data_IF_748224258684
#
_entry.id   IF_748224258684
#
_cell.length_a   1.000
_cell.length_b   1.000
_cell.length_c   1.000
_cell.angle_alpha   90.00
_cell.angle_beta   90.00
_cell.angle_gamma   90.00
#
_symmetry.space_group_name_H-M   'P 1'
#
loop_
_entity.id
_entity.type
_entity.pdbx_description
1 polymer ?
#
# COMPACT_ATOMS: atom_id res chain seq x y z
N UNK A 1 -2.78 -14.04 10.09
CA UNK A 1 -3.42 -12.72 10.29
C UNK A 1 -5.19 -12.66 9.90
N UNK A 2 -6.09 -12.36 10.37
CA UNK A 2 -7.19 -11.80 9.82
C UNK A 2 -6.82 -11.14 8.92
N UNK A 3 -7.51 -10.84 7.80
CA UNK A 3 -7.11 -10.20 6.38
C UNK A 3 -7.55 -8.66 6.86
N UNK A 4 -7.54 -8.24 8.08
CA UNK A 4 -7.87 -7.12 8.26
C UNK A 4 -7.60 -5.58 7.66
N UNK A 5 -8.19 -5.21 6.85
CA UNK A 5 -7.82 -3.74 5.73
C UNK A 5 -8.42 -2.45 6.74
N UNK A 6 -7.95 -1.46 6.07
CA UNK A 6 -7.92 0.01 5.92
C UNK A 6 -8.47 0.50 4.64
N UNK A 7 -9.62 1.38 4.89
CA UNK A 7 -9.97 2.21 3.47
C UNK A 7 -9.80 3.81 4.08
N UNK A 8 -9.41 4.60 3.24
CA UNK A 8 -9.09 6.05 3.69
C UNK A 8 -9.15 6.71 2.13
N UNK A 9 -10.11 8.43 2.73
CA UNK A 9 -9.75 9.39 1.37
C UNK A 9 -9.35 10.38 2.14
N UNK A 10 -9.13 11.42 1.70
CA UNK A 10 -8.54 12.56 1.34
C UNK A 10 -9.39 13.36 1.01
N UNK A 11 -9.57 14.83 1.79
CA UNK A 11 -10.27 15.99 0.85
C UNK A 11 -8.98 16.64 0.61
N UNK A 12 -8.94 17.31 -0.67
CA UNK A 12 -7.74 17.76 -1.23
C UNK A 12 -8.23 19.42 -1.37
N UNK A 13 -7.27 20.37 -1.38
CA UNK A 13 -7.91 21.92 -1.79
C UNK A 13 -8.35 21.99 -3.29
N UNK A 14 -9.21 21.85 -3.75
CA UNK A 14 -9.71 22.55 -4.80
C UNK A 14 -10.47 21.86 -5.37
N UNK A 15 -10.39 20.19 -5.04
CA UNK A 15 -10.89 18.86 -5.91
C UNK A 15 -12.04 18.13 -4.68
N UNK A 16 -11.81 18.65 -3.61
CA UNK A 16 -12.76 17.89 -2.35
C UNK A 16 -12.49 16.64 -2.17
N UNK A 17 -13.13 15.74 -1.87
CA UNK A 17 -12.78 14.01 -1.20
C UNK A 17 -12.42 13.07 -2.61
N UNK A 18 -11.38 12.76 -2.30
CA UNK A 18 -10.99 11.81 -3.21
C UNK A 18 -12.06 10.37 -3.28
N UNK A 19 -11.85 9.52 -4.09
CA UNK A 19 -11.72 8.30 -3.97
C UNK A 19 -11.69 7.41 -3.06
N UNK A 20 -12.09 6.24 -2.03
CA UNK A 20 -11.59 5.44 -1.50
C UNK A 20 -10.34 4.55 -1.63
N UNK A 21 -9.47 5.00 -1.20
CA UNK A 21 -7.78 4.15 -1.03
C UNK A 21 -7.93 3.17 -0.27
N UNK A 22 -7.01 2.13 -0.32
CA UNK A 22 -7.25 1.26 0.42
C UNK A 22 -5.59 0.70 0.95
N UNK A 23 -5.15 -0.28 1.98
CA UNK A 23 -3.98 -1.03 2.58
C UNK A 23 -2.87 -0.27 1.59
N UNK A 24 -2.40 0.58 2.09
CA UNK A 24 -1.17 1.24 2.18
C UNK A 24 -0.97 2.22 0.27
N UNK A 25 -2.12 2.41 -0.39
CA UNK A 25 -2.31 3.38 -1.77
C UNK A 25 -2.27 4.56 -1.06
N UNK A 26 -1.50 5.23 -1.97
CA UNK A 26 -1.27 6.40 -1.49
C UNK A 26 -2.43 7.63 -1.91
N UNK A 27 -3.22 7.68 -0.54
CA UNK A 27 -4.30 8.66 -0.95
C UNK A 27 -3.53 10.40 -1.23
N UNK A 28 -3.98 11.33 -1.83
CA UNK A 28 -3.37 12.28 -1.91
C UNK A 28 -2.19 12.48 -3.39
N UNK A 29 -2.08 13.72 -3.91
CA UNK A 29 -1.46 14.47 -5.07
C UNK A 29 -0.09 14.65 -4.98
N UNK A 30 1.45 14.21 -4.71
CA UNK A 30 2.40 15.03 -4.71
C UNK A 30 2.56 15.60 -5.75
N UNK A 31 3.79 16.85 -5.49
CA UNK A 31 4.09 17.58 -6.27
C UNK A 31 3.43 18.53 -7.34
N UNK A 32 1.51 18.92 -7.08
CA UNK A 32 0.71 19.71 -7.93
C UNK A 32 0.61 20.49 -6.75
N UNK A 33 1.26 20.80 -5.16
CA UNK A 33 1.40 21.72 -4.65
C UNK A 33 -0.24 21.63 -4.18
N UNK A 34 -1.19 20.55 -4.03
CA UNK A 34 -2.72 20.52 -3.39
C UNK A 34 -2.12 20.35 -2.07
N UNK A 35 -3.07 20.75 -0.98
CA UNK A 35 -3.04 20.72 0.56
C UNK A 35 -3.96 18.93 0.97
N UNK A 36 -3.63 18.51 1.75
CA UNK A 36 -4.11 18.09 2.46
C UNK A 36 -4.93 18.22 3.45
N UNK A 37 -6.53 18.51 3.51
CA UNK A 37 -7.34 19.29 4.44
C UNK A 37 -7.75 18.62 5.37
N UNK A 38 -8.64 17.62 4.85
CA UNK A 38 -9.20 16.33 5.98
C UNK A 38 -8.92 15.21 5.53
N UNK A 39 -8.79 13.95 6.55
CA UNK A 39 -8.71 12.71 5.72
C UNK A 39 -9.92 12.00 6.98
N UNK A 40 -10.71 10.78 6.14
CA UNK A 40 -12.11 10.10 6.60
C UNK A 40 -11.08 8.58 6.58
N UNK A 41 -11.51 7.39 7.24
CA UNK A 41 -10.62 5.90 7.67
C UNK A 41 -11.37 5.44 7.85
N UNK A 42 -11.82 4.03 7.49
CA UNK A 42 -12.30 2.70 8.40
C UNK A 42 -11.71 1.26 8.38
N UNK A 43 -11.58 0.89 9.16
CA UNK A 43 -11.31 -0.69 9.35
C UNK A 43 -12.25 -1.43 8.43
N UNK A 44 -11.38 -2.30 7.95
CA UNK A 44 -12.15 -3.56 7.22
C UNK A 44 -11.96 -4.68 7.30
N UNK A 45 -13.18 -5.67 7.75
CA UNK A 45 -13.00 -7.42 7.60
C UNK A 45 -12.22 -7.33 9.63
N UNK A 46 -12.80 -6.88 10.38
CA UNK A 46 -12.36 -6.61 12.05
C UNK A 46 -12.40 -8.23 11.94
N UNK A 47 -12.90 -9.04 11.55
CA UNK A 47 -13.07 -10.72 11.57
C UNK A 47 -13.40 -10.64 13.65
N UNK A 48 -14.45 -10.03 13.90
CA UNK A 48 -14.95 -10.13 15.32
C UNK A 48 -13.80 -9.48 16.57
N UNK A 49 -12.97 -8.87 15.80
CA UNK A 49 -12.07 -8.17 16.87
C UNK A 49 -13.17 -6.79 17.33
N UNK A 50 -12.82 -6.43 18.46
CA UNK A 50 -13.30 -5.40 19.46
C UNK A 50 -12.06 -3.78 18.85
N UNK A 51 -11.78 -3.56 17.84
CA UNK A 51 -11.02 -2.57 17.45
C UNK A 51 -11.20 -1.50 16.53
N UNK A 52 -11.13 -0.36 16.95
CA UNK A 52 -11.36 1.18 16.17
C UNK A 52 -10.16 1.80 15.69
N UNK A 53 -9.88 2.34 14.83
CA UNK A 53 -8.59 3.45 14.38
C UNK A 53 -9.40 5.01 14.53
N UNK A 54 -8.91 5.52 15.76
CA UNK A 54 -9.21 7.40 15.98
C UNK A 54 -8.05 8.11 15.27
N UNK A 55 -8.20 9.25 14.79
CA UNK A 55 -7.28 9.64 14.46
C UNK A 55 -7.22 11.68 14.79
N UNK A 56 -5.98 11.65 15.11
CA UNK A 56 -5.96 13.49 15.45
C UNK A 56 -5.30 14.15 14.35
N UNK A 57 -5.71 15.40 13.64
CA UNK A 57 -5.25 15.90 12.61
C UNK A 57 -4.39 17.53 13.53
N UNK A 58 -2.81 17.92 12.99
CA UNK A 58 -2.22 18.63 13.51
C UNK A 58 -2.02 19.77 11.82
N UNK A 59 -3.11 20.55 12.39
CA UNK A 59 -3.79 21.77 11.36
C UNK A 59 -3.13 23.21 11.74
N UNK A 60 -3.11 23.82 10.66
CA UNK A 60 -2.72 25.32 10.71
C UNK A 60 -3.10 26.41 11.23
N UNK A 61 -2.32 26.99 11.87
CA UNK A 61 -2.71 27.90 12.99
C UNK A 61 -4.39 27.40 14.50
N UNK A 62 -4.15 26.20 14.23
CA UNK A 62 -5.12 25.22 15.38
C UNK A 62 -4.27 24.55 16.04
N UNK A 63 -3.71 23.91 15.49
CA UNK A 63 -2.24 23.07 16.26
C UNK A 63 -3.19 21.80 16.04
N UNK A 64 -3.05 20.39 16.77
CA UNK A 64 -3.25 19.57 17.24
C UNK A 64 -5.43 19.88 17.61
N UNK A 65 -6.38 18.95 16.49
CA UNK A 65 -7.71 18.94 16.62
C UNK A 65 -8.23 18.27 17.84
N UNK A 66 -7.47 17.11 18.38
CA UNK A 66 -8.23 16.20 19.05
C UNK A 66 -8.64 14.94 18.25
N UNK A 67 -8.75 13.94 18.76
CA UNK A 67 -9.19 11.98 18.16
C UNK A 67 -10.48 12.05 17.85
N UNK A 68 -10.50 12.24 16.62
CA UNK A 68 -11.87 11.48 16.07
C UNK A 68 -11.97 10.02 15.62
N UNK A 69 -13.18 9.77 15.84
CA UNK A 69 -13.76 8.16 15.62
C UNK A 69 -13.63 7.92 13.92
N UNK A 70 -13.21 6.94 13.54
CA UNK A 70 -13.67 6.04 12.47
C UNK A 70 -14.70 6.45 11.69
N UNK A 71 -15.06 7.18 10.07
CA UNK A 71 -15.48 7.46 9.39
C UNK A 71 -15.88 9.31 9.77
N UNK A 72 -15.51 9.75 11.17
CA UNK A 72 -15.74 11.46 11.15
C UNK A 72 -14.91 11.85 10.29
N UNK A 73 -14.83 13.06 9.98
CA UNK A 73 -13.96 14.48 9.28
C UNK A 73 -12.77 14.49 10.34
N UNK A 74 -11.48 13.90 10.49
CA UNK A 74 -10.00 14.42 10.60
C UNK A 74 -9.67 15.63 9.83
N UNK A 75 -9.99 16.79 10.00
CA UNK A 75 -9.52 18.07 9.97
C UNK A 75 -10.78 18.88 9.87
N UNK A 76 -10.55 19.61 8.62
CA UNK A 76 -11.41 20.86 8.17
C UNK A 76 -11.70 20.53 6.62
N UNK A 77 -13.14 21.38 6.45
CA UNK A 77 -13.18 20.98 4.90
C UNK A 77 -14.08 22.49 4.89
N UNK A 78 -13.59 23.22 3.23
CA UNK A 78 -13.79 24.50 3.27
C UNK A 78 -13.39 25.71 4.01
N UNK A 79 -12.04 25.26 5.10
CA UNK A 79 -11.87 26.20 6.27
C UNK A 79 -10.45 27.09 5.55
N UNK A 80 -9.88 25.97 4.05
CA UNK A 80 -8.73 26.55 3.63
C UNK A 80 -7.36 26.07 4.44
N UNK A 81 -7.42 25.42 5.25
CA UNK A 81 -6.42 25.27 6.69
C UNK A 81 -5.76 23.55 6.18
N UNK A 82 -4.14 23.97 5.73
CA UNK A 82 -3.76 22.35 5.74
C UNK A 82 -3.44 22.06 7.21
N UNK A 83 -3.68 20.30 6.68
CA UNK A 83 -2.88 19.41 7.76
C UNK A 83 -1.33 19.49 7.07
N UNK A 84 -1.12 19.76 8.74
CA UNK A 84 1.10 19.50 9.00
C UNK A 84 1.37 18.39 9.32
N UNK A 85 0.25 17.67 10.06
CA UNK A 85 0.43 16.73 10.69
C UNK A 85 -0.75 15.36 11.08
N UNK A 86 -0.54 14.38 11.49
CA UNK A 86 -1.32 13.45 11.76
C UNK A 86 -1.16 12.37 12.48
N UNK A 87 -2.24 12.26 13.50
CA UNK A 87 -1.58 11.00 14.41
C UNK A 87 -2.95 9.98 14.40
N UNK A 88 -2.66 8.58 14.21
CA UNK A 88 -3.85 7.45 13.82
C UNK A 88 -3.37 6.89 15.11
N UNK A 89 -4.18 6.14 15.84
CA UNK A 89 -3.79 4.75 16.73
C UNK A 89 -5.18 3.79 16.91
N UNK A 90 -5.05 2.27 16.97
CA UNK A 90 -5.77 1.65 17.10
C UNK A 90 -6.13 1.39 18.72
N UNK A 91 -7.45 1.80 19.01
CA UNK A 91 -8.14 1.78 20.44
C UNK A 91 -9.17 0.45 19.93
N UNK A 92 -9.78 0.20 21.50
CA UNK A 92 -10.31 -0.92 21.83
C UNK A 92 -10.03 -2.22 22.68
N UNK A 93 -10.86 -3.06 23.00
CA UNK A 93 -10.39 -4.29 23.73
C UNK A 93 -9.35 -5.36 23.47
N UNK A 94 -9.22 -5.23 22.03
CA UNK A 94 -8.41 -5.90 20.84
C UNK A 94 -7.08 -5.19 20.59
N UNK A 95 -6.63 -4.08 20.65
CA UNK A 95 -5.95 -2.96 20.18
C UNK A 95 -4.56 -3.65 20.20
N UNK A 96 -4.34 -4.64 20.91
CA UNK A 96 -2.82 -5.53 21.44
C UNK A 96 -2.43 -6.27 20.26
N UNK A 97 -3.73 -6.70 19.39
CA UNK A 97 -3.24 -7.84 18.74
C UNK A 97 -3.10 -7.20 17.23
N UNK A 98 -3.06 -5.57 17.47
CA UNK A 98 -2.43 -4.99 15.36
C UNK A 98 -1.98 -3.92 15.93
N UNK A 99 -1.52 -3.10 15.16
CA UNK A 99 -0.82 -1.74 14.90
C UNK A 99 -1.41 -1.13 13.32
N UNK A 100 -1.64 0.47 13.48
CA UNK A 100 -2.14 1.21 12.47
C UNK A 100 -0.44 1.70 12.27
N UNK A 101 -0.28 1.73 10.90
CA UNK A 101 1.12 2.07 10.27
C UNK A 101 0.78 2.93 9.35
N UNK A 102 1.32 4.15 9.49
CA UNK A 102 0.90 5.55 8.81
C UNK A 102 2.35 6.16 8.11
N UNK A 103 2.09 6.90 7.32
CA UNK A 103 3.38 7.97 6.81
C UNK A 103 2.28 9.17 5.53
N UNK A 104 3.00 10.15 5.64
CA UNK A 104 2.58 11.26 5.25
C UNK A 104 4.14 11.57 4.02
N UNK A 105 3.40 12.37 3.36
CA UNK A 105 4.42 13.24 1.71
C UNK A 105 3.90 14.54 2.42
N UNK A 106 5.22 15.11 3.40
CA UNK A 106 5.00 16.77 3.45
C UNK A 106 5.84 17.78 2.78
N UNK A 107 5.37 18.65 2.63
CA UNK A 107 6.08 19.30 1.13
C UNK A 107 7.25 20.06 1.61
N UNK A 108 8.52 20.15 0.74
CA UNK A 108 9.61 20.16 0.81
C UNK A 108 10.86 19.54 1.85
N UNK A 109 9.86 18.64 2.62
CA UNK A 109 10.49 17.57 3.32
C UNK A 109 10.28 15.82 2.83
N UNK A 110 9.70 15.43 1.62
CA UNK A 110 9.30 14.61 1.39
C UNK A 110 8.54 13.47 2.20
N UNK A 111 8.39 12.38 1.52
CA UNK A 111 7.69 11.23 2.39
C UNK A 111 8.95 10.72 3.43
N UNK A 112 7.65 10.79 4.37
CA UNK A 112 8.60 10.48 5.85
C UNK A 112 8.41 8.85 6.03
N UNK A 113 9.38 7.76 6.75
CA UNK A 113 9.28 7.07 7.26
C UNK A 113 7.89 6.61 7.93
N UNK A 114 7.95 5.27 7.83
CA UNK A 114 6.36 5.07 8.44
C UNK A 114 6.30 5.25 10.37
N UNK A 115 5.59 6.01 10.51
CA UNK A 115 5.00 5.63 12.14
C UNK A 115 3.92 4.64 12.57
N UNK A 116 3.27 4.87 13.93
CA UNK A 116 2.29 3.98 14.38
C UNK A 116 2.28 4.34 15.78
N UNK A 117 0.72 3.85 15.73
CA UNK A 117 0.09 4.00 17.25
C UNK A 117 0.12 5.32 18.14
N UNK A 118 -0.18 6.18 17.17
CA UNK A 118 0.30 7.46 18.00
C UNK A 118 1.09 8.49 17.87
N UNK A 119 2.04 8.10 17.00
CA UNK A 119 3.65 8.63 16.39
C UNK A 119 2.73 9.44 15.42
N UNK A 120 3.80 10.76 15.32
CA UNK A 120 3.54 11.87 14.35
C UNK A 120 3.65 11.54 13.11
N UNK A 121 3.11 11.73 12.22
CA UNK A 121 3.25 11.37 10.85
C UNK A 121 2.89 13.22 10.11
N UNK A 122 4.05 13.43 9.34
CA UNK A 122 4.05 14.98 9.04
C UNK A 122 5.16 16.07 10.11
N UNK A 123 4.87 17.45 10.42
CA UNK A 123 5.58 18.05 11.02
C UNK A 123 4.60 18.90 11.67
N UNK A 124 5.07 18.74 13.29
CA UNK A 124 3.95 20.23 14.08
C UNK A 124 4.94 21.46 13.84
N UNK A 125 3.82 22.71 13.32
CA UNK A 125 4.03 24.18 13.48
C UNK A 125 5.35 24.60 12.51
N UNK A 126 5.94 23.21 11.29
CA UNK A 126 6.97 23.85 10.09
C UNK A 126 6.05 24.50 8.90
N UNK A 127 4.74 25.09 8.70
CA UNK A 127 4.15 25.37 8.11
C UNK A 127 4.04 24.41 6.64
N UNK A 128 4.60 23.51 6.81
CA UNK A 128 4.46 21.89 5.25
C UNK A 128 3.09 21.02 5.49
N UNK A 129 2.62 21.32 4.57
CA UNK A 129 1.22 20.71 3.93
C UNK A 129 1.67 19.32 3.71
N UNK A 130 0.75 18.36 4.25
CA UNK A 130 0.39 16.97 4.02
C UNK A 130 0.02 16.97 2.68
N UNK A 131 1.05 16.58 1.10
CA UNK A 131 0.18 16.31 0.40
C UNK A 131 0.19 14.86 -0.42
N UNK A 132 0.29 13.74 0.75
CA UNK A 132 -0.28 12.50 0.52
C UNK A 132 -0.53 11.25 1.97
N UNK A 133 -0.60 10.68 1.96
CA UNK A 133 -1.31 9.96 3.08
C UNK A 133 -1.39 8.06 3.15
N UNK A 134 -0.57 7.29 3.49
CA UNK A 134 -0.50 5.92 3.58
C UNK A 134 -1.04 5.63 4.63
N UNK A 135 -1.80 4.45 4.78
CA UNK A 135 -2.14 3.65 5.71
C UNK A 135 -2.75 2.19 6.16
N UNK A 136 -1.74 1.45 6.61
CA UNK A 136 -2.48 -0.02 6.61
C UNK A 136 -2.11 -0.60 7.99
N UNK A 137 -2.53 -1.76 8.46
CA UNK A 137 -2.78 -2.60 9.35
C UNK A 137 -2.17 -3.82 9.05
N UNK A 138 -0.94 -4.02 10.26
CA UNK A 138 -0.19 -5.05 10.71
C UNK A 138 -0.40 -5.50 11.73
N UNK A 139 0.51 -7.06 12.11
CA UNK A 139 0.30 -7.46 13.53
C UNK A 139 0.93 -6.56 14.35
N UNK A 140 0.43 -7.09 15.69
CA UNK A 140 1.52 -6.41 16.55
C UNK A 140 2.37 -6.29 16.92
N UNK A 141 3.51 -5.14 16.88
CA UNK A 141 5.42 -5.26 16.84
C UNK A 141 5.69 -5.37 15.80
N UNK A 142 5.43 -5.40 14.45
CA UNK A 142 5.81 -4.94 13.03
C UNK A 142 5.74 -3.24 13.39
N UNK A 143 7.35 -3.46 12.81
CA UNK A 143 8.06 -2.33 12.84
C UNK A 143 8.47 -1.91 11.13
N UNK A 144 7.86 -0.64 10.80
CA UNK A 144 7.55 -0.20 9.07
C UNK A 144 8.89 0.77 9.84
N UNK A 145 8.98 1.27 10.54
CA UNK A 145 9.78 2.10 10.55
C UNK A 145 11.18 2.55 10.33
N UNK A 146 11.61 1.44 10.16
CA UNK A 146 13.17 0.80 9.70
C UNK A 146 12.76 1.03 7.86
N UNK A 147 11.66 0.64 7.40
CA UNK A 147 11.70 0.47 6.06
C UNK A 147 11.15 1.89 5.73
N UNK A 148 12.28 2.54 4.71
CA UNK A 148 12.08 3.80 4.47
C UNK A 148 11.66 3.07 3.23
N UNK A 149 10.33 3.69 2.44
CA UNK A 149 10.17 3.56 1.14
C UNK A 149 10.46 4.91 0.50
N UNK A 150 11.05 4.64 -0.48
CA UNK A 150 11.39 5.97 -1.53
C UNK A 150 10.15 6.77 -1.63
N UNK A 151 10.21 8.23 -1.31
CA UNK A 151 9.62 8.94 -1.88
C UNK A 151 9.07 8.40 -3.06
N UNK A 152 7.61 8.29 -3.47
CA UNK A 152 7.51 7.60 -5.00
C UNK A 152 7.22 9.40 -5.69
N UNK A 153 7.96 9.04 -6.65
CA UNK A 153 8.03 10.14 -7.71
C UNK A 153 6.60 9.86 -8.18
N UNK A 154 6.16 10.88 -8.67
CA UNK A 154 4.40 11.49 -9.06
C UNK A 154 4.07 10.14 -10.05
N UNK A 155 3.43 9.61 -8.97
CA UNK A 155 2.18 8.47 -9.88
C UNK A 155 1.26 9.71 -9.89
N UNK A 156 1.64 9.77 -11.12
CA UNK A 156 0.11 10.34 -11.87
C UNK A 156 -0.53 9.23 -11.79
N UNK A 157 -1.95 9.10 -11.43
CA UNK A 157 -2.56 8.16 -11.57
C UNK A 157 -2.88 7.71 -13.21
N UNK A 158 -2.33 6.89 -13.57
CA UNK A 158 -2.39 6.74 -15.04
C UNK A 158 -3.99 6.84 -15.44
N UNK A 159 -4.58 7.45 -16.39
CA UNK A 159 -5.83 7.70 -16.54
C UNK A 159 -5.64 6.61 -17.33
N UNK A 160 -6.88 5.97 -16.80
CA UNK A 160 -7.52 4.47 -17.06
C UNK A 160 -7.41 4.87 -18.93
N UNK A 161 -6.30 4.26 -19.46
CA UNK A 161 -6.36 4.45 -20.37
C UNK A 161 -6.98 3.45 -21.68
N UNK A 162 -7.78 4.02 -22.42
CA UNK A 162 -8.31 3.51 -23.89
C UNK A 162 -6.85 2.95 -24.42
N UNK A 163 -6.64 1.39 -23.88
CA UNK A 163 -5.48 0.84 -24.77
C UNK A 163 -4.50 1.61 -25.67
N UNK A 164 -3.28 1.62 -24.51
CA UNK A 164 -2.61 2.18 -24.82
C UNK A 164 -1.93 1.39 -25.74
N UNK A 165 -1.47 1.34 -27.05
CA UNK A 165 -0.58 0.32 -27.74
C UNK A 165 0.95 0.20 -27.02
N UNK A 166 1.26 -0.83 -27.06
CA UNK A 166 2.62 -1.29 -26.31
C UNK A 166 3.72 -0.53 -26.85
N UNK A 167 3.97 0.36 -26.50
CA UNK A 167 5.65 1.06 -26.88
C UNK A 167 6.56 0.34 -26.31
N UNK A 168 7.56 -0.21 -27.43
CA UNK A 168 8.77 -1.48 -26.65
C UNK A 168 9.62 -0.30 -25.79
N UNK A 169 9.45 -0.08 -24.65
CA UNK A 169 10.90 0.47 -23.59
C UNK A 169 10.68 -0.53 -23.07
N UNK A 170 12.12 -0.79 -22.29
CA UNK A 170 12.39 -1.33 -21.28
C UNK A 170 11.93 -0.83 -19.97
N UNK A 171 11.66 -1.20 -18.98
CA UNK A 171 10.92 -0.86 -18.08
C UNK A 171 11.79 -0.02 -16.70
N UNK A 172 13.15 -0.56 -17.54
CA UNK A 172 14.18 -0.52 -16.39
C UNK A 172 14.31 -0.70 -15.18
N UNK A 173 13.87 -1.49 -14.70
CA UNK A 173 13.66 -2.39 -13.23
C UNK A 173 15.03 -2.14 -13.05
N UNK A 174 15.49 -1.67 -11.83
CA UNK A 174 16.42 -1.52 -10.70
C UNK A 174 17.38 -3.21 -9.88
N UNK A 175 16.27 -3.67 -9.74
CA UNK A 175 16.68 -4.98 -8.93
C UNK A 175 16.07 -6.42 -9.09
N UNK A 176 15.49 -6.44 -9.80
CA UNK A 176 14.77 -7.41 -11.05
C UNK A 176 14.76 -7.54 -12.54
N UNK A 177 15.42 -8.50 -12.94
CA UNK A 177 15.27 -8.61 -14.54
C UNK A 177 13.90 -8.94 -14.96
N UNK A 178 13.50 -7.89 -15.54
CA UNK A 178 12.01 -7.92 -16.16
C UNK A 178 11.74 -8.82 -17.21
N UNK A 179 12.96 -9.12 -17.97
CA UNK A 179 12.44 -10.14 -18.98
C UNK A 179 12.47 -11.71 -18.81
N UNK A 180 12.76 -11.70 -17.26
CA UNK A 180 13.48 -13.43 -17.01
C UNK A 180 12.50 -13.51 -15.72
N UNK A 181 12.35 -12.81 -14.75
CA UNK A 181 12.66 -13.16 -13.20
C UNK A 181 10.72 -13.26 -12.89
N UNK A 182 9.96 -13.03 -13.83
CA UNK A 182 8.60 -12.88 -13.89
C UNK A 182 7.72 -14.12 -14.95
N UNK A 183 8.97 -14.86 -15.94
CA UNK A 183 7.72 -15.09 -16.69
C UNK A 183 7.35 -16.55 -16.14
N UNK A 184 6.93 -17.03 -16.71
CA UNK A 184 6.11 -18.56 -16.74
C UNK A 184 7.12 -19.74 -17.04
N UNK A 185 7.43 -20.79 -15.38
CA UNK A 185 8.61 -21.11 -15.13
C UNK A 185 8.58 -22.35 -16.43
N UNK A 186 7.46 -22.61 -17.59
CA UNK A 186 7.35 -23.66 -18.19
C UNK A 186 8.16 -23.54 -19.73
N UNK A 187 8.67 -21.94 -19.53
CA UNK A 187 9.24 -21.31 -20.74
C UNK A 187 8.25 -20.82 -21.36
N UNK A 188 7.24 -21.22 -21.83
CA UNK A 188 5.96 -20.10 -22.32
C UNK A 188 6.00 -19.23 -23.20
N UNK A 189 6.38 -18.30 -22.51
CA UNK A 189 6.73 -17.08 -22.53
C UNK A 189 5.98 -15.94 -21.82
N UNK A 190 4.61 -17.17 -21.02
CA UNK A 190 3.74 -15.86 -20.34
C UNK A 190 4.40 -15.69 -19.31
N UNK A 191 3.91 -14.19 -19.32
CA UNK A 191 4.44 -12.87 -18.17
C UNK A 191 3.80 -12.50 -17.39
N UNK A 192 3.63 -11.82 -16.29
CA UNK A 192 2.93 -10.45 -16.02
C UNK A 192 2.93 -9.13 -15.97
N UNK A 193 2.26 -8.30 -15.84
CA UNK A 193 2.49 -7.10 -16.65
C UNK A 193 3.51 -6.29 -15.54
N UNK A 194 3.75 -4.84 -16.54
CA UNK A 194 4.51 -4.08 -16.04
C UNK A 194 4.10 -3.47 -14.79
N UNK A 195 2.93 -3.49 -14.48
CA UNK A 195 2.58 -2.71 -13.10
C UNK A 195 2.93 -3.56 -11.54
N UNK A 196 2.70 -4.86 -12.23
CA UNK A 196 3.30 -6.00 -11.60
C UNK A 196 4.54 -5.67 -10.63
N UNK A 197 5.77 -5.74 -12.13
CA UNK A 197 6.86 -5.48 -12.34
C UNK A 197 7.27 -4.52 -11.70
N UNK A 198 7.06 -3.28 -11.67
CA UNK A 198 7.13 -1.77 -10.84
C UNK A 198 6.91 -1.69 -9.78
N UNK A 199 5.62 -2.69 -9.12
CA UNK A 199 5.45 -2.82 -7.79
C UNK A 199 6.15 -3.52 -7.20
N UNK A 200 6.70 -4.43 -7.86
CA UNK A 200 7.53 -5.57 -7.27
C UNK A 200 9.26 -4.99 -6.84
N UNK A 201 9.70 -4.23 -8.23
CA UNK A 201 10.99 -3.68 -8.24
C UNK A 201 10.74 -2.63 -6.55
N UNK A 202 9.85 -1.89 -6.68
CA UNK A 202 9.26 -0.82 -5.49
C UNK A 202 9.30 -1.52 -4.19
N UNK A 203 9.19 -2.58 -4.06
CA UNK A 203 8.71 -3.40 -2.69
C UNK A 203 9.92 -4.33 -2.09
N UNK A 204 11.13 -4.15 -3.70
CA UNK A 204 12.66 -4.35 -3.22
C UNK A 204 13.35 -3.20 -2.11
N UNK A 205 13.21 -2.62 -2.98
CA UNK A 205 13.46 -0.63 -3.05
C UNK A 205 13.46 -0.82 -1.46
N UNK A 206 12.00 -0.86 -1.10
CA UNK A 206 11.36 -0.47 0.48
C UNK A 206 11.75 -1.49 1.65
N UNK A 207 12.81 -2.78 0.99
CA UNK A 207 12.61 -4.05 2.26
C UNK A 207 14.09 -3.65 2.31
N UNK A 208 14.67 -2.96 1.66
CA UNK A 208 16.10 -2.89 1.53
C UNK A 208 17.04 -4.45 1.83
N UNK A 209 16.44 -5.44 0.99
CA UNK A 209 17.26 -6.55 0.93
C UNK A 209 16.49 -7.57 -0.30
N UNK A 210 17.23 -8.83 -0.97
CA UNK A 210 17.23 -9.15 -1.82
C UNK A 210 15.93 -9.96 -1.73
N UNK A 211 14.88 -9.90 -3.07
CA UNK A 211 13.39 -10.44 -2.91
C UNK A 211 13.73 -11.13 -4.61
N UNK A 212 13.58 -12.37 -4.04
CA UNK A 212 13.21 -13.46 -5.00
C UNK A 212 11.43 -13.62 -5.27
N UNK A 213 11.01 -13.62 -7.21
CA UNK A 213 9.94 -14.43 -7.34
C UNK A 213 10.04 -15.82 -7.37
N UNK A 214 9.28 -16.49 -6.50
CA UNK A 214 9.18 -17.52 -7.01
C UNK A 214 8.27 -18.34 -7.45
N UNK A 215 7.27 -16.75 -8.16
CA UNK A 215 6.15 -17.88 -8.86
C UNK A 215 5.49 -16.38 -10.01
N UNK A 216 6.06 -16.45 -11.25
CA UNK A 216 5.54 -14.95 -11.71
C UNK A 216 3.81 -15.77 -12.45
N UNK A 217 4.08 -15.07 -13.84
CA UNK A 217 3.01 -14.96 -14.62
C UNK A 217 2.76 -17.19 -15.04
N UNK A 218 1.67 -17.37 -14.77
CA UNK A 218 1.43 -19.03 -15.10
C UNK A 218 0.35 -19.03 -15.95
N UNK A 219 0.54 -19.74 -17.37
CA UNK A 219 -0.23 -20.06 -18.45
C UNK A 219 -1.04 -21.58 -17.67
N UNK A 220 -2.00 -21.84 -18.37
CA UNK A 220 -2.87 -22.40 -17.60
C UNK A 220 -2.31 -24.08 -17.79
N UNK A 221 -1.54 -24.47 -18.85
CA UNK A 221 -1.08 -26.24 -18.25
C UNK A 221 0.14 -25.79 -17.41
N UNK A 222 0.70 -24.77 -16.91
CA UNK A 222 2.07 -24.94 -16.06
C UNK A 222 1.24 -24.92 -14.72
N UNK A 223 -0.22 -23.67 -14.58
CA UNK A 223 -0.48 -23.48 -13.25
C UNK A 223 -1.25 -24.93 -12.99
N UNK A 224 -1.88 -25.59 -14.03
CA UNK A 224 -2.20 -27.08 -13.48
C UNK A 224 -1.33 -27.83 -13.46
N UNK A 225 0.00 -28.15 -13.92
CA UNK A 225 1.21 -28.77 -13.74
C UNK A 225 1.31 -28.70 -12.10
N UNK A 226 1.47 -27.38 -11.58
CA UNK A 226 1.61 -26.91 -10.46
C UNK A 226 0.62 -27.26 -9.00
N UNK A 227 -0.53 -27.72 -9.54
CA UNK A 227 -1.70 -27.75 -8.35
C UNK A 227 -2.18 -26.90 -8.67
N UNK A 228 -1.77 -25.85 -8.99
CA UNK A 228 -3.04 -24.29 -8.95
C UNK A 228 -4.33 -24.20 -9.00
N UNK A 229 -5.14 -23.25 -8.61
CA UNK A 229 -6.49 -23.71 -8.95
C UNK A 229 -6.73 -23.04 -9.80
N UNK A 230 -8.17 -23.31 -11.01
CA UNK A 230 -8.60 -22.52 -12.22
C UNK A 230 -8.91 -21.08 -11.56
N UNK A 231 -8.79 -20.16 -12.53
CA UNK A 231 -9.10 -18.55 -12.31
C UNK A 231 -8.08 -18.08 -11.90
N UNK A 232 -7.15 -18.41 -10.90
CA UNK A 232 -5.87 -18.19 -10.67
C UNK A 232 -4.95 -16.63 -11.38
N UNK A 233 -4.89 -15.76 -10.24
CA UNK A 233 -4.56 -14.55 -10.73
C UNK A 233 -2.99 -14.70 -11.73
N UNK A 234 -2.05 -16.09 -11.07
CA UNK A 234 -1.10 -15.91 -12.12
C UNK A 234 -1.36 -16.03 -12.77
N UNK A 235 -2.49 -16.67 -13.58
CA UNK A 235 -2.79 -17.18 -14.87
C UNK A 235 -3.35 -15.86 -15.44
N UNK A 236 -3.67 -14.62 -14.96
CA UNK A 236 -4.03 -13.47 -15.72
C UNK A 236 -2.69 -12.64 -15.70
N UNK A 237 -1.73 -13.08 -15.47
CA UNK A 237 -0.65 -12.27 -15.16
C UNK A 237 -0.49 -11.05 -13.97
N UNK A 238 -1.55 -11.06 -13.13
CA UNK A 238 -1.23 -9.98 -12.04
C UNK A 238 -1.56 -10.28 -10.88
N UNK A 239 -0.50 -11.37 -10.30
CA UNK A 239 0.05 -11.97 -9.31
C UNK A 239 1.39 -12.23 -9.42
N UNK A 240 2.39 -12.49 -8.27
CA UNK A 240 3.67 -12.85 -7.97
C UNK A 240 3.44 -13.74 -6.58
N UNK A 241 4.22 -14.71 -6.30
CA UNK A 241 4.92 -15.15 -5.16
C UNK A 241 6.46 -14.56 -4.89
N UNK A 242 6.07 -14.20 -3.84
CA UNK A 242 7.58 -13.52 -3.12
C UNK A 242 8.23 -13.84 -1.97
N UNK A 243 9.84 -13.81 -1.68
CA UNK A 243 10.20 -14.39 -0.06
C UNK A 243 11.77 -13.74 -0.67
N UNK A 244 12.54 -13.36 0.97
CA UNK A 244 13.18 -13.51 1.11
C UNK A 244 14.69 -14.04 1.53
N UNK A 245 15.24 -14.96 1.21
CA UNK A 245 16.56 -16.14 1.20
C UNK A 245 16.74 -16.04 2.51
N UNK A 246 16.88 -16.65 3.69
CA UNK A 246 17.65 -16.62 4.97
C UNK A 246 17.16 -15.71 5.78
N UNK A 247 16.17 -14.92 5.56
CA UNK A 247 15.33 -13.92 6.45
C UNK A 247 14.18 -14.51 6.83
N UNK A 248 13.42 -15.36 5.88
CA UNK A 248 11.78 -15.76 6.36
C UNK A 248 12.04 -16.41 7.27
N UNK A 249 10.80 -15.77 8.40
CA UNK A 249 10.42 -16.47 9.96
C UNK A 249 8.76 -16.03 9.60
N UNK A 250 7.73 -16.24 10.37
CA UNK A 250 6.75 -15.95 10.55
C UNK A 250 6.35 -14.33 10.88
N UNK A 251 7.13 -13.08 11.14
CA UNK A 251 7.24 -12.26 11.72
C UNK A 251 7.38 -11.44 9.90
N UNK A 252 8.75 -12.07 9.61
CA UNK A 252 9.55 -11.08 8.29
C UNK A 252 8.08 -11.71 7.17
N UNK A 253 6.76 -12.86 7.15
CA UNK A 253 6.30 -12.86 5.97
C UNK A 253 5.51 -11.95 6.88
N UNK A 254 4.92 -11.26 7.57
CA UNK A 254 4.09 -10.36 7.85
C UNK A 254 4.85 -8.65 7.45
N UNK A 255 5.98 -8.48 7.81
CA UNK A 255 6.62 -7.47 7.46
C UNK A 255 6.75 -7.52 5.83
N UNK A 256 6.87 -8.44 5.08
CA UNK A 256 6.94 -8.34 3.84
C UNK A 256 5.60 -8.10 3.12
N UNK A 257 4.59 -8.67 3.41
CA UNK A 257 3.30 -8.63 3.08
C UNK A 257 2.82 -6.85 3.33
N UNK A 258 3.48 -6.16 4.49
CA UNK A 258 2.96 -4.81 4.71
C UNK A 258 4.08 -4.15 3.93
N UNK A 259 5.13 -4.93 3.34
CA UNK A 259 5.95 -4.27 2.26
C UNK A 259 5.18 -4.06 0.71
N UNK A 260 4.47 -5.10 0.47
CA UNK A 260 4.23 -5.57 -0.67
C UNK A 260 2.13 -4.48 -0.56
N UNK A 261 2.10 -4.13 0.26
CA UNK A 261 0.56 -3.75 0.70
C UNK A 261 1.34 -2.25 0.34
N UNK A 262 2.20 -1.75 0.81
CA UNK A 262 2.69 -0.42 0.74
C UNK A 262 2.62 0.35 -0.50
N UNK A 263 3.09 -0.24 -1.67
CA UNK A 263 3.44 -0.43 -2.66
C UNK A 263 1.85 -0.70 -3.75
N UNK A 264 1.03 -1.48 -3.30
CA UNK A 264 -0.32 -1.44 -3.76
C UNK A 264 -0.89 -2.90 -4.45
N UNK A 265 0.11 -3.96 -3.38
CA UNK A 265 -0.82 -5.05 -3.99
C UNK A 265 -1.72 -5.84 -2.53
N UNK A 266 -2.69 -6.09 -3.01
CA UNK A 266 -3.41 -6.82 -1.97
C UNK A 266 -2.47 -8.26 -1.98
N UNK A 267 -2.51 -8.95 -0.80
CA UNK A 267 -1.21 -10.12 -0.26
C UNK A 267 -1.96 -11.25 0.41
N UNK A 268 -1.70 -12.29 0.54
CA UNK A 268 -2.02 -13.18 1.40
C UNK A 268 -0.23 -14.05 1.52
N UNK A 269 -0.47 -14.32 2.80
CA UNK A 269 0.20 -14.28 3.60
C UNK A 269 0.60 -16.08 4.02
N UNK A 270 1.56 -16.57 3.56
CA UNK A 270 1.51 -17.87 3.95
C UNK A 270 2.74 -18.10 4.82
N UNK A 271 2.41 -18.29 6.35
CA UNK A 271 3.09 -18.45 7.17
C UNK A 271 3.80 -19.30 7.49
N UNK A 272 3.57 -20.54 6.71
CA UNK A 272 3.76 -22.10 7.23
C UNK A 272 5.08 -22.23 5.79
N UNK A 273 5.00 -22.04 5.17
CA UNK A 273 5.30 -22.21 3.08
C UNK A 273 6.60 -20.59 3.51
N UNK A 274 6.64 -19.68 4.21
CA UNK A 274 7.07 -18.69 4.04
C UNK A 274 7.63 -17.12 2.97
N UNK A 275 6.29 -17.20 2.25
CA UNK A 275 6.89 -16.07 1.08
C UNK A 275 5.43 -15.65 1.75
N UNK A 276 5.15 -14.75 0.40
CA UNK A 276 4.17 -13.62 0.64
C UNK A 276 3.60 -13.86 -0.65
N UNK A 277 2.36 -13.95 -0.83
CA UNK A 277 1.32 -13.95 -2.32
C UNK A 277 1.02 -12.74 -2.94
N UNK A 278 1.26 -11.67 -3.63
CA UNK A 278 0.75 -10.62 -3.89
C UNK A 278 0.21 -10.56 -5.21
N UNK A 279 -0.98 -9.79 -5.67
CA UNK A 279 -1.80 -9.87 -6.72
C UNK A 279 -2.57 -8.21 -6.83
N UNK A 280 -3.40 -8.16 -7.94
CA UNK A 280 -3.83 -6.65 -7.80
C UNK A 280 -5.73 -7.67 -7.70
N UNK A 281 -6.15 -7.04 -7.03
CA UNK A 281 -7.50 -7.31 -6.34
C UNK A 281 -8.48 -7.09 -7.07
N UNK A 282 -8.65 -7.81 -8.73
CA UNK A 282 -9.62 -8.29 -9.54
C UNK A 282 -10.97 -8.54 -9.43
N UNK A 283 -11.47 -7.82 -8.74
CA UNK A 283 -12.76 -8.23 -8.23
C UNK A 283 -13.61 -7.77 -9.33
N UNK A 284 -13.02 -7.34 -10.59
CA UNK A 284 -13.93 -6.76 -11.65
C UNK A 284 -14.08 -8.17 -12.52
N UNK A 285 -14.70 -8.62 -12.05
CA UNK A 285 -15.31 -9.77 -13.67
C UNK A 285 -15.19 -8.90 -14.99
N UNK A 286 -14.44 -9.06 -15.73
CA UNK A 286 -14.21 -8.54 -17.41
C UNK A 286 -15.24 -9.28 -17.51
N UNK A 287 -16.63 -9.56 -17.92
CA UNK A 287 -17.77 -9.74 -18.42
C UNK A 287 -16.97 -9.62 -20.17
N UNK A 288 -16.62 -10.78 -20.36
CA UNK A 288 -16.33 -11.08 -22.05
C UNK A 288 -17.60 -11.58 -22.66
N UNK A 289 -18.36 -10.22 -22.98
CA UNK A 289 -19.39 -10.28 -23.93
C UNK A 289 -18.61 -10.18 -25.31
#
# INVERSE_FOLDING_TARGET
>A
MPNIGVEYQVHQEGSGWSEWFKNGAMAGVIGQSLRVEAIRFRLLNKDGLDIYIHGNPHLENIGWGGFVAENEICGTVGESRKMEGLQLQVVGKDADKVSVQYRTHSQDVGTMAFTRDGGLAGTEGGGKRIEGIQILITEKDVDLSQYEVPAFRHFDPIPVPEIIPVTSGRLGLKHFNEDTEFLCEDGCGFDVIDQIKLMADAAREIYGHPLFISSGGRCADWNAAVGGIPGSNHTRGVAIDVYAPGRMTRAEVDVLAAVMQAVGFHTISYHDELFVHGDLDEGYSWDMN
#
